data_IF_841501494043
#
_entry.id   IF_841501494043
#
_cell.length_a   1.000
_cell.length_b   1.000
_cell.length_c   1.000
_cell.angle_alpha   90.00
_cell.angle_beta   90.00
_cell.angle_gamma   90.00
#
_symmetry.space_group_name_H-M   'P 1'
#
loop_
_entity.id
_entity.type
_entity.pdbx_description
1 polymer ?
#
# COMPACT_ATOMS: atom_id res chain seq x y z
N UNK A 1 75.27 15.98 11.92
CA UNK A 1 74.76 16.99 12.63
C UNK A 1 72.90 16.92 11.82
N UNK A 2 72.29 17.75 12.43
CA UNK A 2 71.13 18.65 12.32
C UNK A 2 70.34 18.56 11.10
N UNK A 3 69.22 18.94 11.11
CA UNK A 3 68.15 18.21 11.61
C UNK A 3 66.73 19.13 10.34
N UNK A 4 65.29 18.67 10.34
CA UNK A 4 64.32 19.70 10.25
C UNK A 4 64.16 19.57 9.08
N UNK A 5 63.25 19.71 8.31
CA UNK A 5 61.31 19.71 8.81
C UNK A 5 60.43 19.08 7.76
N UNK A 6 59.42 18.36 7.74
CA UNK A 6 58.00 18.71 7.40
C UNK A 6 57.45 19.16 6.46
N UNK A 7 56.46 19.20 5.20
CA UNK A 7 55.71 20.13 5.39
C UNK A 7 54.17 18.97 4.46
N UNK A 8 53.27 18.56 5.48
CA UNK A 8 52.25 18.01 4.91
C UNK A 8 51.31 19.28 4.31
N UNK A 9 51.15 18.92 2.87
CA UNK A 9 49.68 19.84 2.56
C UNK A 9 48.55 19.14 2.11
N UNK A 10 47.68 18.94 3.81
CA UNK A 10 46.37 18.54 3.75
C UNK A 10 45.51 19.71 2.37
N UNK A 11 45.06 19.03 1.30
CA UNK A 11 43.55 19.53 0.98
C UNK A 11 42.37 19.64 1.51
N UNK A 12 42.44 20.20 2.59
CA UNK A 12 40.81 20.30 2.98
C UNK A 12 39.98 20.80 1.59
N UNK A 13 39.37 19.99 1.21
CA UNK A 13 37.82 20.07 0.17
C UNK A 13 36.84 20.53 1.31
N UNK A 14 36.66 22.45 0.98
CA UNK A 14 35.55 22.26 1.88
C UNK A 14 34.51 22.32 0.96
N UNK A 15 33.66 21.17 1.06
CA UNK A 15 32.15 20.42 1.40
C UNK A 15 31.62 21.35 2.09
N UNK A 16 31.22 22.57 1.61
CA UNK A 16 29.80 23.26 2.26
C UNK A 16 28.57 22.61 2.57
N UNK A 17 28.69 22.34 4.24
CA UNK A 17 27.15 21.85 4.72
C UNK A 17 26.23 22.95 4.77
N UNK A 18 25.81 22.92 3.15
CA UNK A 18 24.22 23.49 3.02
C UNK A 18 23.34 22.85 4.31
N UNK A 19 22.79 23.06 5.13
CA UNK A 19 21.83 22.68 5.53
C UNK A 19 20.37 23.49 4.55
N UNK A 20 20.51 22.87 4.12
CA UNK A 20 19.06 22.82 3.08
C UNK A 20 18.13 22.23 4.15
N UNK A 21 17.06 23.36 4.56
CA UNK A 21 16.13 23.08 5.73
C UNK A 21 15.04 21.78 3.81
N UNK A 22 15.28 21.02 2.99
CA UNK A 22 15.33 20.25 2.69
C UNK A 22 14.15 19.47 3.72
N UNK A 23 13.10 19.41 3.20
CA UNK A 23 11.96 18.67 3.41
C UNK A 23 11.94 17.24 2.93
N UNK A 24 12.62 16.27 3.42
CA UNK A 24 12.53 15.37 2.74
C UNK A 24 11.02 14.77 1.92
N UNK A 25 11.35 14.63 -0.04
CA UNK A 25 9.88 14.49 -0.69
C UNK A 25 10.15 13.63 0.15
N UNK A 26 9.13 12.89 0.51
CA UNK A 26 8.72 11.49 0.98
C UNK A 26 8.32 10.98 -0.37
N UNK A 27 9.59 9.74 -1.33
CA UNK A 27 9.34 9.28 -2.57
C UNK A 27 7.47 8.31 -2.46
N UNK A 28 6.66 8.23 -2.85
CA UNK A 28 5.80 7.35 -3.12
C UNK A 28 6.22 6.05 -3.12
N UNK A 29 6.44 4.91 -2.32
CA UNK A 29 7.15 3.77 -3.00
C UNK A 29 6.27 2.18 -3.32
N UNK A 30 6.44 1.78 -3.85
CA UNK A 30 5.84 0.61 -3.92
C UNK A 30 6.34 -0.67 -2.97
N UNK A 31 6.60 -0.21 -1.69
CA UNK A 31 7.39 -1.24 -0.53
C UNK A 31 7.05 -0.40 0.35
N UNK A 32 6.64 -1.54 1.78
CA UNK A 32 6.52 -0.71 2.72
C UNK A 32 6.35 -1.77 3.98
N UNK A 33 6.60 -1.07 4.94
CA UNK A 33 6.62 -2.08 6.09
C UNK A 33 5.76 -1.88 6.90
N UNK A 34 5.77 -2.15 8.20
CA UNK A 34 4.57 -1.83 9.35
C UNK A 34 4.82 -0.45 9.74
N UNK A 35 3.21 -0.12 10.22
CA UNK A 35 2.86 1.66 10.46
C UNK A 35 1.91 1.81 9.63
N UNK A 36 1.91 3.19 9.37
CA UNK A 36 0.72 4.08 9.11
C UNK A 36 1.36 4.76 7.38
N UNK A 37 0.30 4.34 6.76
CA UNK A 37 1.15 4.69 5.41
C UNK A 37 -0.29 5.33 4.67
N UNK A 38 -0.16 6.97 4.14
CA UNK A 38 -0.95 7.68 3.50
C UNK A 38 -1.06 6.89 1.96
N UNK A 39 -2.35 6.82 1.15
CA UNK A 39 -2.21 6.69 0.05
C UNK A 39 -2.23 7.87 -0.84
N UNK A 40 -1.73 7.70 -1.91
CA UNK A 40 -1.22 8.65 -2.48
C UNK A 40 -0.07 9.70 -2.23
N UNK A 41 -0.08 9.37 -0.81
CA UNK A 41 1.32 10.67 -0.17
C UNK A 41 2.63 9.42 -0.21
N UNK A 42 2.34 8.55 0.88
CA UNK A 42 3.76 7.53 0.99
C UNK A 42 3.20 6.59 0.23
N UNK A 43 2.51 5.36 -0.70
CA UNK A 43 2.19 4.46 -1.00
C UNK A 43 0.98 5.00 -2.23
N UNK A 44 1.20 4.24 -3.30
CA UNK A 44 0.71 3.54 -4.64
C UNK A 44 -0.80 3.15 -4.38
N UNK A 45 -2.08 3.37 -5.15
CA UNK A 45 -2.61 2.32 -4.98
C UNK A 45 -2.29 1.12 -5.83
N UNK A 46 -2.90 -0.32 -5.41
CA UNK A 46 -2.06 -1.34 -6.03
C UNK A 46 -2.50 -2.79 -5.26
N UNK A 47 -2.13 -3.74 -5.72
CA UNK A 47 -2.48 -5.11 -5.05
C UNK A 47 -1.19 -5.12 -4.56
N UNK A 48 -1.06 -5.33 -2.93
CA UNK A 48 0.44 -5.90 -2.58
C UNK A 48 0.17 -7.41 -1.99
N UNK A 49 2.14 -7.47 -1.82
CA UNK A 49 2.10 -9.24 -1.43
C UNK A 49 2.74 -9.08 -0.39
N UNK A 50 2.42 -9.54 0.92
CA UNK A 50 3.22 -9.43 2.62
C UNK A 50 4.67 -10.32 2.39
N UNK A 51 5.79 -10.03 1.94
CA UNK A 51 6.84 -10.72 2.37
C UNK A 51 7.71 -10.98 3.74
N UNK A 52 7.76 -12.31 3.95
CA UNK A 52 8.21 -12.71 5.25
C UNK A 52 7.28 -12.73 6.05
N UNK A 53 6.03 -12.64 6.22
CA UNK A 53 5.04 -12.55 7.03
C UNK A 53 5.62 -13.44 8.40
N UNK A 54 5.26 -13.07 9.40
CA UNK A 54 5.98 -13.65 10.81
C UNK A 54 4.64 -15.21 11.14
N UNK A 55 5.55 -16.13 11.39
CA UNK A 55 4.82 -17.47 11.80
C UNK A 55 4.20 -17.04 13.17
N UNK A 56 4.95 -16.06 13.78
CA UNK A 56 4.26 -15.95 14.93
C UNK A 56 3.66 -14.70 15.62
N UNK A 57 3.48 -13.99 14.38
CA UNK A 57 2.75 -12.65 15.24
C UNK A 57 1.79 -12.49 13.66
N UNK A 58 0.24 -11.99 14.22
CA UNK A 58 -0.81 -11.96 13.24
C UNK A 58 -0.13 -10.78 12.12
N UNK A 59 -0.48 -11.22 11.31
CA UNK A 59 -0.26 -9.88 9.99
C UNK A 59 -1.52 -9.19 10.50
N UNK A 60 -1.88 -7.97 10.46
CA UNK A 60 -2.70 -6.80 10.55
C UNK A 60 -2.78 -6.35 9.72
N UNK A 61 -3.70 -5.98 8.95
CA UNK A 61 -4.14 -4.78 8.16
C UNK A 61 -6.05 -4.09 8.53
N UNK A 62 -5.17 -2.65 8.51
CA UNK A 62 -6.53 -1.80 8.91
C UNK A 62 -6.48 -0.70 7.61
N UNK A 63 -8.04 -0.34 7.64
CA UNK A 63 -8.21 0.82 5.99
C UNK A 63 -9.22 1.92 7.06
N UNK A 64 -8.36 3.35 6.57
CA UNK A 64 -9.20 3.95 6.90
C UNK A 64 -9.56 5.18 5.66
N UNK A 65 -10.63 6.07 6.32
CA UNK A 65 -11.17 7.04 5.49
C UNK A 65 -10.32 8.92 5.64
N UNK A 66 -10.66 8.96 5.40
CA UNK A 66 -10.04 10.46 5.16
C UNK A 66 -10.21 11.02 6.88
N UNK A 67 -11.06 10.76 7.19
CA UNK A 67 -11.86 10.83 8.56
C UNK A 67 -11.01 10.42 9.72
N UNK A 68 -10.17 9.10 9.80
CA UNK A 68 -9.65 8.25 10.68
C UNK A 68 -10.51 7.21 11.28
N UNK A 69 -11.99 6.75 10.34
CA UNK A 69 -12.56 6.49 10.59
C UNK A 69 -11.85 4.85 10.63
N UNK A 70 -12.21 4.01 10.80
CA UNK A 70 -11.48 3.03 10.42
C UNK A 70 -12.73 2.07 9.63
N UNK A 71 -12.55 1.77 8.39
CA UNK A 71 -13.30 1.25 7.00
C UNK A 71 -13.42 -0.13 6.94
N UNK A 72 -12.05 -1.40 7.39
CA UNK A 72 -12.03 -1.91 6.89
C UNK A 72 -10.51 -2.59 7.93
N UNK A 73 -10.61 -4.14 8.18
CA UNK A 73 -9.82 -4.78 8.70
C UNK A 73 -9.75 -6.22 8.87
N UNK A 74 -8.79 -6.95 8.98
CA UNK A 74 -8.41 -8.28 8.68
C UNK A 74 -7.40 -8.54 8.97
N UNK A 75 -7.50 -9.82 9.36
CA UNK A 75 -5.90 -10.31 10.06
C UNK A 75 -5.61 -11.63 9.62
N UNK A 76 -4.28 -11.74 9.30
CA UNK A 76 -3.98 -12.96 8.47
C UNK A 76 -2.95 -14.06 9.57
N UNK A 77 -2.80 -15.21 9.71
CA UNK A 77 -1.66 -15.82 9.86
C UNK A 77 -0.44 -16.66 9.03
N UNK A 78 -1.17 -16.46 8.02
CA UNK A 78 -1.01 -17.40 6.77
C UNK A 78 0.50 -16.56 6.13
N UNK A 79 1.49 -17.83 5.93
CA UNK A 79 2.28 -16.95 5.04
C UNK A 79 2.30 -16.37 3.65
N UNK A 80 1.15 -16.24 2.57
CA UNK A 80 0.76 -15.92 2.01
C UNK A 80 -0.08 -14.37 2.56
N UNK A 81 -0.41 -13.51 2.24
CA UNK A 81 -1.26 -12.56 2.48
C UNK A 81 -1.13 -11.25 1.02
N UNK A 82 -2.41 -11.18 0.41
CA UNK A 82 -2.20 -10.50 -0.12
C UNK A 82 -3.35 -9.33 0.09
N UNK A 83 -3.27 -7.59 0.00
CA UNK A 83 -4.29 -6.98 0.02
C UNK A 83 -4.02 -6.06 -1.32
N UNK A 84 -5.14 -5.01 -1.54
CA UNK A 84 -5.73 -4.12 -2.37
C UNK A 84 -5.74 -3.24 -1.64
N UNK A 85 -5.00 -2.38 -2.35
CA UNK A 85 -5.25 -0.73 -1.77
C UNK A 85 -5.54 0.07 -2.73
N UNK A 86 -7.29 0.21 -2.43
CA UNK A 86 -7.96 1.08 -3.64
C UNK A 86 -8.22 2.28 -3.76
N UNK A 87 -8.33 2.94 -4.83
CA UNK A 87 -8.68 4.23 -5.00
C UNK A 87 -9.30 5.28 -3.86
N UNK A 88 -10.04 4.64 -3.03
CA UNK A 88 -10.43 5.37 -2.05
C UNK A 88 -9.81 5.28 -0.67
N UNK A 89 -9.18 4.81 -0.54
CA UNK A 89 -8.58 4.74 0.54
C UNK A 89 -7.69 5.72 0.90
N UNK A 90 -7.85 6.21 2.27
CA UNK A 90 -6.54 7.27 2.36
C UNK A 90 -5.44 6.80 3.11
N UNK A 91 -5.38 6.11 4.51
CA UNK A 91 -4.62 4.88 5.20
C UNK A 91 -4.79 4.19 5.23
N UNK A 92 -3.73 3.71 5.42
CA UNK A 92 -2.86 2.05 5.73
C UNK A 92 -2.62 1.65 6.40
N UNK A 93 -2.70 1.24 7.94
CA UNK A 93 -2.22 0.35 9.00
C UNK A 93 -1.85 -1.05 8.92
N UNK A 94 -0.19 -1.03 9.16
CA UNK A 94 0.04 -2.55 9.21
C UNK A 94 1.24 -2.84 9.94
N UNK A 95 0.63 -4.05 11.11
CA UNK A 95 1.26 -4.64 11.91
C UNK A 95 2.63 -4.84 11.52
N UNK A 96 3.47 -5.04 12.52
CA UNK A 96 4.93 -6.42 12.62
C UNK A 96 4.70 -7.11 12.36
N UNK A 97 3.76 -8.46 12.20
CA UNK A 97 3.63 -9.49 12.19
C UNK A 97 3.47 -9.47 10.58
N UNK A 98 3.47 -8.74 9.55
CA UNK A 98 2.89 -8.97 8.38
C UNK A 98 4.46 -8.66 7.26
N UNK A 99 5.11 -8.48 7.76
CA UNK A 99 6.53 -8.41 7.27
C UNK A 99 6.59 -7.15 6.32
N UNK A 100 7.50 -7.20 5.11
CA UNK A 100 7.26 -6.00 4.52
C UNK A 100 6.10 -6.19 3.34
N UNK A 101 5.69 -4.99 2.76
CA UNK A 101 4.59 -5.20 1.48
C UNK A 101 5.54 -4.86 0.49
N UNK A 102 5.25 -5.66 -0.85
CA UNK A 102 5.87 -5.33 -1.84
C UNK A 102 4.37 -5.43 -2.69
N UNK A 103 4.24 -4.35 -3.83
CA UNK A 103 3.24 -4.19 -5.35
C UNK A 103 3.78 -5.08 -6.12
N UNK A 104 2.85 -5.77 -6.49
CA UNK A 104 2.45 -6.82 -7.52
C UNK A 104 1.84 -6.85 -8.62
N UNK A 105 0.49 -6.06 -8.63
CA UNK A 105 -0.04 -5.50 -8.94
C UNK A 105 -1.20 -4.06 -9.13
N UNK A 106 -1.67 -3.52 -10.16
CA UNK A 106 -2.05 -2.37 -10.43
C UNK A 106 -4.13 -2.83 -9.84
N UNK A 107 -4.57 -2.00 -9.44
CA UNK A 107 -5.93 -1.81 -9.20
C UNK A 107 -6.49 -0.85 -10.46
N UNK A 108 -7.70 -1.81 -11.37
CA UNK A 108 -7.87 -0.46 -12.09
C UNK A 108 -8.57 0.33 -12.22
N UNK A 109 -8.54 1.84 -12.19
CA UNK A 109 -9.18 2.88 -12.08
C UNK A 109 -10.27 2.79 -11.90
N UNK A 110 -11.24 3.17 -10.99
CA UNK A 110 -12.63 3.60 -10.92
C UNK A 110 -13.03 4.17 -12.33
N UNK A 111 -14.30 3.73 -13.03
CA UNK A 111 -15.28 4.21 -14.12
C UNK A 111 -15.50 5.32 -14.52
N UNK A 112 -15.02 6.15 -15.41
CA UNK A 112 -15.47 7.74 -15.22
C UNK A 112 -17.15 7.53 -14.86
N UNK A 113 -17.08 9.11 -14.11
CA UNK A 113 -18.91 9.03 -13.39
C UNK A 113 -19.36 9.77 -14.64
N UNK A 114 -19.93 8.91 -15.61
CA UNK A 114 -20.66 10.14 -15.86
C UNK A 114 -22.38 9.57 -15.49
N UNK A 115 -22.69 11.08 -15.21
CA UNK A 115 -23.76 11.62 -14.55
C UNK A 115 -25.12 11.12 -14.88
N UNK A 116 -25.01 10.25 -16.13
CA UNK A 116 -26.16 9.84 -16.65
C UNK A 116 -26.92 8.86 -16.32
N UNK A 117 -26.52 7.64 -16.16
CA UNK A 117 -26.71 6.48 -15.56
C UNK A 117 -27.12 6.39 -14.25
N UNK A 118 -28.28 5.78 -13.94
CA UNK A 118 -28.86 5.79 -12.47
C UNK A 118 -28.17 4.92 -11.84
N UNK A 119 -28.04 4.82 -10.85
CA UNK A 119 -27.05 3.75 -9.46
C UNK A 119 -27.31 2.44 -9.74
N UNK A 120 -26.98 1.61 -10.67
CA UNK A 120 -27.33 0.05 -11.12
C UNK A 120 -25.43 0.11 -10.45
N UNK A 121 -25.49 -0.73 -8.95
CA UNK A 121 -24.30 -1.76 -8.59
C UNK A 121 -23.07 -0.87 -8.82
N UNK A 122 -22.31 -0.04 -8.68
CA UNK A 122 -20.85 0.31 -8.89
C UNK A 122 -20.39 -0.54 -7.73
N UNK A 123 -20.03 -1.54 -7.90
CA UNK A 123 -19.68 -3.13 -6.91
C UNK A 123 -18.60 -2.21 -6.50
N UNK A 124 -18.10 -1.64 -5.27
CA UNK A 124 -17.29 -0.69 -5.05
C UNK A 124 -16.11 -1.43 -4.74
N UNK A 125 -14.58 -1.58 -5.58
CA UNK A 125 -13.50 -1.96 -5.95
C UNK A 125 -13.27 -1.68 -4.16
N UNK A 126 -13.55 -2.12 -3.21
CA UNK A 126 -13.33 -1.91 -1.80
C UNK A 126 -12.11 -2.83 -1.53
N UNK A 127 -11.48 -2.34 -0.53
CA UNK A 127 -10.19 -3.01 -0.44
C UNK A 127 -10.55 -3.73 0.51
N UNK A 128 -9.94 -5.26 -0.06
CA UNK A 128 -9.81 -6.47 0.57
C UNK A 128 -8.63 -6.92 0.38
N UNK A 129 -8.82 -7.88 1.61
CA UNK A 129 -6.93 -8.68 1.70
C UNK A 129 -7.83 -10.25 1.80
N UNK A 130 -7.05 -10.49 0.70
CA UNK A 130 -7.42 -12.11 1.11
C UNK A 130 -5.77 -13.00 1.34
N UNK A 131 -6.26 -13.46 3.07
CA UNK A 131 -5.24 -14.82 2.82
C UNK A 131 -5.96 -15.58 2.28
N UNK A 132 -5.15 -17.26 2.39
CA UNK A 132 -5.37 -18.41 1.96
C UNK A 132 -6.40 -19.22 2.67
N UNK A 133 -7.15 -18.96 3.80
CA UNK A 133 -7.89 -19.42 5.35
C UNK A 133 -9.55 -18.82 4.68
N UNK A 134 -9.65 -18.00 4.10
CA UNK A 134 -11.21 -17.63 3.91
C UNK A 134 -11.63 -17.19 2.20
N UNK A 135 -11.82 -18.14 1.49
CA UNK A 135 -12.72 -18.36 0.43
C UNK A 135 -14.07 -18.21 0.46
N UNK A 136 -14.77 -17.55 -0.02
CA UNK A 136 -16.15 -17.57 0.24
C UNK A 136 -17.03 -17.48 -0.85
N UNK A 137 -16.58 -19.20 -1.86
CA UNK A 137 -16.93 -19.01 -3.37
C UNK A 137 -18.46 -17.92 -3.59
N UNK A 138 -18.45 -17.24 -4.51
CA UNK A 138 -19.17 -16.75 -5.25
C UNK A 138 -19.34 -17.01 -6.54
N UNK A 139 -19.53 -18.62 -7.15
CA UNK A 139 -20.90 -18.48 -7.36
C UNK A 139 -21.48 -17.86 -8.37
N UNK A 140 -21.10 -17.90 -9.85
CA UNK A 140 -21.82 -18.16 -10.74
C UNK A 140 -23.11 -18.17 -10.86
N UNK A 141 -23.79 -17.55 -10.68
CA UNK A 141 -25.14 -17.84 -11.46
C UNK A 141 -26.57 -16.71 -11.46
N UNK A 142 -26.60 -16.10 -12.65
CA UNK A 142 -27.91 -14.90 -12.38
C UNK A 142 -28.11 -14.59 -14.06
N UNK A 143 -27.89 -15.39 -15.11
CA UNK A 143 -28.19 -14.80 -16.59
C UNK A 143 -29.75 -15.66 -16.55
N UNK A 144 -30.57 -14.51 -16.37
CA UNK A 144 -32.09 -15.00 -16.69
C UNK A 144 -32.83 -13.90 -17.79
N UNK A 145 -32.61 -14.19 -19.30
CA UNK A 145 -33.11 -12.96 -19.74
C UNK A 145 -34.53 -13.73 -19.94
N UNK A 146 -35.25 -12.36 -20.20
CA UNK A 146 -36.77 -12.18 -19.95
C UNK A 146 -37.07 -12.06 -21.81
N UNK A 147 -37.39 -12.57 -22.66
CA UNK A 147 -37.84 -12.54 -23.50
C UNK A 147 -39.08 -13.24 -24.09
N UNK A 148 -40.10 -12.75 -24.62
CA UNK A 148 -41.06 -13.12 -25.54
C UNK A 148 -42.17 -13.52 -23.95
N UNK A 149 -43.54 -13.49 -24.03
CA UNK A 149 -44.68 -13.03 -25.30
C UNK A 149 -45.71 -14.52 -25.33
N UNK A 150 -46.36 -13.50 -25.26
CA UNK A 150 -48.23 -13.85 -25.73
C UNK A 150 -49.20 -13.26 -25.37
#
# INVERSE_FOLDING_TARGET
MRKIAAAVVSAAAATGLVLANAGTAHAITDRFGAGWWHVHEDIYTGIYEAQNPSDWLTCRVSFYNKDINQVGHHESVNQRVRMTVGWNDHIVSTSSGCGMWTRVGDVPPPPPIDYVTPLLVVGGLGSAMVGSTMLPGLISMGMMGSAAGY
#
